data_IF_757357908606
#
_entry.id   IF_757357908606
#
_cell.length_a   1.000
_cell.length_b   1.000
_cell.length_c   1.000
_cell.angle_alpha   90.00
_cell.angle_beta   90.00
_cell.angle_gamma   90.00
#
_symmetry.space_group_name_H-M   'P 1'
#
loop_
_entity.id
_entity.type
_entity.pdbx_description
1 polymer ?
#
# COMPACT_ATOMS: atom_id res chain seq x y z
N UNK A 1 45.38 11.02 3.25
CA UNK A 1 44.39 10.15 3.61
C UNK A 1 42.91 10.10 3.61
N UNK A 2 42.19 8.91 2.82
CA UNK A 2 41.08 9.10 2.83
C UNK A 2 40.17 8.62 4.04
N UNK A 3 39.38 9.35 4.29
CA UNK A 3 38.38 9.06 5.54
C UNK A 3 37.29 8.21 4.54
N UNK A 4 37.59 6.88 4.77
CA UNK A 4 36.09 6.13 4.76
C UNK A 4 35.36 6.22 5.73
N UNK A 5 34.59 7.09 5.62
CA UNK A 5 33.45 6.73 6.32
C UNK A 5 32.71 5.44 6.59
N UNK A 6 32.03 5.21 7.51
CA UNK A 6 31.33 3.58 7.10
C UNK A 6 29.95 3.81 6.33
N UNK A 7 29.89 3.04 5.10
CA UNK A 7 28.10 2.69 4.86
C UNK A 7 27.56 2.19 5.78
N UNK A 8 26.91 2.99 6.98
CA UNK A 8 25.86 2.80 7.81
C UNK A 8 24.60 2.67 6.85
N UNK A 9 24.66 1.27 6.43
CA UNK A 9 23.15 0.42 6.05
C UNK A 9 22.88 -0.80 7.17
N UNK A 10 22.02 0.25 7.91
CA UNK A 10 21.30 -1.09 8.51
C UNK A 10 20.11 -0.34 9.25
N UNK A 11 18.84 -1.01 9.17
CA UNK A 11 18.37 -1.81 8.86
C UNK A 11 16.64 -1.85 8.55
N UNK A 12 16.36 -2.39 7.60
CA UNK A 12 15.21 -2.10 7.04
C UNK A 12 14.33 -3.54 6.76
N UNK A 13 15.27 -4.20 6.75
CA UNK A 13 15.21 -5.84 5.88
C UNK A 13 15.58 -6.82 6.82
N UNK A 14 14.49 -7.32 7.93
CA UNK A 14 15.08 -8.11 9.37
C UNK A 14 14.15 -9.44 8.52
N UNK A 15 12.80 -8.84 7.94
CA UNK A 15 11.94 -10.16 7.67
C UNK A 15 10.95 -9.85 6.35
N UNK A 16 11.53 -9.46 4.96
CA UNK A 16 10.33 -9.46 4.86
C UNK A 16 8.99 -10.56 4.61
N UNK A 17 7.99 -9.70 4.31
CA UNK A 17 6.58 -11.14 4.11
C UNK A 17 6.69 -11.63 3.01
N UNK A 18 6.20 -12.68 3.13
CA UNK A 18 5.86 -13.46 2.00
C UNK A 18 4.45 -13.00 0.94
N UNK A 19 4.01 -12.43 2.03
CA UNK A 19 1.86 -12.44 1.87
C UNK A 19 1.77 -11.36 2.54
N UNK A 20 0.68 -10.21 1.85
CA UNK A 20 0.21 -9.44 2.37
C UNK A 20 -1.32 -10.15 3.43
N UNK A 21 -1.26 -9.93 4.88
CA UNK A 21 -2.09 -10.64 5.65
C UNK A 21 -3.04 -9.75 5.93
N UNK A 22 -4.31 -10.49 6.40
CA UNK A 22 -5.32 -9.30 6.65
C UNK A 22 -4.95 -8.47 8.63
N UNK A 23 -4.82 -6.91 8.10
CA UNK A 23 -4.35 -6.24 9.44
C UNK A 23 -2.87 -6.07 9.20
N UNK A 24 -1.98 -6.48 8.35
CA UNK A 24 -0.38 -6.32 7.87
C UNK A 24 -0.07 -6.50 7.15
N UNK A 25 -0.66 -4.44 6.94
CA UNK A 25 -0.24 -3.95 5.56
C UNK A 25 1.28 -4.66 5.24
N UNK A 26 1.66 -4.57 4.00
CA UNK A 26 3.15 -4.76 3.31
C UNK A 26 3.69 -3.65 2.23
N UNK A 27 4.78 -3.17 2.26
CA UNK A 27 5.07 -2.06 1.36
C UNK A 27 5.41 -3.01 0.11
N UNK A 28 5.38 -2.10 -1.33
CA UNK A 28 6.25 -2.66 -2.42
C UNK A 28 6.25 -1.36 -3.44
N UNK A 29 7.04 -1.55 -4.40
CA UNK A 29 6.87 -0.86 -5.57
C UNK A 29 6.02 -0.90 -6.79
N UNK A 30 5.00 -0.18 -7.40
CA UNK A 30 4.12 -0.12 -8.23
C UNK A 30 4.97 -1.49 -8.84
N UNK A 31 5.74 -1.53 -9.37
CA UNK A 31 5.94 -2.45 -10.58
C UNK A 31 6.41 -3.86 -9.92
N UNK A 32 7.10 -3.88 -8.48
CA UNK A 32 7.24 -5.32 -7.09
C UNK A 32 5.64 -5.83 -7.47
N UNK A 33 4.77 -4.50 -6.95
CA UNK A 33 3.91 -5.40 -6.92
C UNK A 33 2.91 -5.90 -7.91
N UNK A 34 2.96 -5.58 -8.63
CA UNK A 34 2.42 -6.02 -10.26
C UNK A 34 3.24 -7.44 -11.08
N UNK A 35 4.45 -7.35 -9.99
CA UNK A 35 5.60 -8.59 -10.89
C UNK A 35 4.91 -9.61 -9.72
N UNK A 36 5.31 -9.34 -7.91
CA UNK A 36 4.26 -10.59 -7.17
C UNK A 36 3.02 -10.93 -7.28
N UNK A 37 2.08 -9.87 -7.88
CA UNK A 37 0.68 -10.42 -8.18
C UNK A 37 0.74 -11.29 -9.52
N UNK A 38 1.44 -11.30 -10.67
CA UNK A 38 1.42 -11.65 -11.73
C UNK A 38 1.59 -13.39 -10.94
N UNK A 39 2.74 -13.29 -10.08
CA UNK A 39 3.02 -14.63 -10.00
C UNK A 39 2.16 -15.76 -8.64
N UNK A 40 1.14 -14.86 -8.67
CA UNK A 40 0.11 -15.29 -7.65
C UNK A 40 -0.79 -16.83 -8.25
N UNK A 41 -1.07 -17.66 -7.56
CA UNK A 41 -2.13 -18.86 -8.19
C UNK A 41 -3.87 -17.99 -8.81
N UNK A 42 -3.65 -17.28 -8.11
CA UNK A 42 -5.28 -16.51 -8.62
C UNK A 42 -5.19 -14.99 -8.43
N UNK A 43 -5.58 -14.20 -9.03
CA UNK A 43 -5.32 -12.63 -9.28
C UNK A 43 -6.02 -12.11 -8.27
N UNK A 44 -5.83 -11.55 -7.41
CA UNK A 44 -7.34 -11.01 -6.56
C UNK A 44 -8.02 -9.92 -7.18
N UNK A 45 -9.02 -9.51 -7.19
CA UNK A 45 -9.15 -7.96 -7.48
C UNK A 45 -8.68 -6.46 -6.82
N UNK A 46 -8.34 -5.82 -6.66
CA UNK A 46 -7.53 -4.61 -6.47
C UNK A 46 -8.14 -4.00 -6.50
N UNK A 47 -8.06 -2.90 -5.78
CA UNK A 47 -8.52 -1.24 -5.77
C UNK A 47 -7.42 -0.33 -5.34
N UNK A 48 -7.14 0.26 -6.15
CA UNK A 48 -5.98 1.24 -5.67
C UNK A 48 -6.41 3.04 -4.86
N UNK A 49 -6.45 2.83 -4.03
CA UNK A 49 -6.51 4.33 -3.15
C UNK A 49 -5.66 5.18 -3.55
N UNK A 50 -5.99 6.07 -4.12
CA UNK A 50 -5.04 7.50 -4.67
C UNK A 50 -5.80 8.56 -5.34
N UNK A 51 -5.20 9.45 -5.17
CA UNK A 51 -6.11 10.91 -5.62
C UNK A 51 -6.24 10.99 -7.07
N UNK A 52 -6.29 10.11 -7.87
CA UNK A 52 -6.45 9.88 -9.64
C UNK A 52 -6.36 8.83 -9.92
N UNK A 53 -7.96 8.68 -10.40
CA UNK A 53 -8.03 7.38 -11.54
C UNK A 53 -6.57 7.45 -12.34
N UNK A 54 -6.24 8.09 -13.18
CA UNK A 54 -5.39 8.20 -13.89
C UNK A 54 -3.82 7.47 -13.48
N UNK A 55 -4.02 7.32 -12.62
CA UNK A 55 -2.85 6.81 -11.85
C UNK A 55 -2.98 5.14 -11.58
N UNK A 56 -3.82 4.57 -11.77
CA UNK A 56 -4.26 2.84 -11.46
C UNK A 56 -3.51 2.21 -12.16
N UNK A 57 -2.90 1.63 -12.35
CA UNK A 57 -2.51 0.30 -13.05
C UNK A 57 -3.48 -0.41 -13.88
N UNK A 58 -3.31 -1.03 -14.53
CA UNK A 58 -4.37 -1.45 -15.83
C UNK A 58 -5.29 -2.91 -14.67
N UNK A 59 -5.96 -2.67 -14.89
CA UNK A 59 -7.04 -3.90 -14.41
C UNK A 59 -7.31 -3.42 -13.02
N UNK A 60 -6.68 -2.69 -12.05
CA UNK A 60 -7.00 -2.12 -10.83
C UNK A 60 -8.45 -1.18 -10.85
N UNK A 61 -9.13 -1.71 -10.12
CA UNK A 61 -9.99 -0.65 -9.74
C UNK A 61 -9.48 1.00 -8.78
N UNK A 62 -10.13 1.90 -8.46
CA UNK A 62 -10.00 3.11 -8.51
C UNK A 62 -10.87 3.38 -7.02
N UNK A 63 -10.07 4.06 -6.00
CA UNK A 63 -10.82 4.32 -4.79
C UNK A 63 -10.31 5.98 -4.62
N UNK A 64 -10.95 6.86 -4.50
CA UNK A 64 -10.56 8.30 -4.54
C UNK A 64 -10.26 8.46 -2.67
N UNK A 65 -8.67 8.80 -2.60
CA UNK A 65 -7.98 9.30 -1.33
C UNK A 65 -8.37 10.42 -0.88
N UNK A 66 -8.86 11.45 -1.50
CA UNK A 66 -9.25 12.90 -0.95
C UNK A 66 -10.20 13.42 -2.17
N UNK A 67 -11.25 14.40 -1.20
CA UNK A 67 -12.07 14.40 -2.54
C UNK A 67 -12.25 15.99 -2.02
N UNK A 68 -12.25 17.48 -2.89
CA UNK A 68 -12.62 18.41 -2.23
C UNK A 68 -14.03 18.20 -1.84
N UNK A 69 -13.80 19.18 -0.83
CA UNK A 69 -15.04 19.69 0.43
C UNK A 69 -15.61 18.01 1.10
N UNK A 70 -15.11 16.43 0.80
CA UNK A 70 -15.22 15.64 1.39
C UNK A 70 -14.48 15.85 2.83
N UNK A 71 -14.51 15.92 4.08
CA UNK A 71 -13.68 15.52 5.11
C UNK A 71 -13.53 14.53 5.69
N UNK A 72 -12.13 14.14 5.84
CA UNK A 72 -11.40 12.65 6.18
C UNK A 72 -12.52 11.47 6.84
N UNK A 73 -13.36 12.13 7.48
CA UNK A 73 -14.41 10.93 8.28
C UNK A 73 -15.33 10.42 6.67
N UNK A 74 -16.03 11.57 5.56
CA UNK A 74 -16.59 11.06 4.71
C UNK A 74 -15.37 10.26 3.71
N UNK A 75 -14.23 10.45 3.43
CA UNK A 75 -13.08 9.27 3.00
C UNK A 75 -12.93 7.89 3.47
N UNK A 76 -13.10 7.92 4.88
CA UNK A 76 -13.05 6.62 5.79
C UNK A 76 -14.57 5.55 5.54
N UNK A 77 -15.77 6.81 5.25
CA UNK A 77 -16.74 6.24 5.35
C UNK A 77 -17.09 5.51 3.72
N UNK A 78 -16.14 6.22 2.87
CA UNK A 78 -16.40 5.63 1.33
C UNK A 78 -15.58 4.15 0.82
N UNK A 79 -14.20 4.53 2.19
CA UNK A 79 -13.29 3.35 1.80
C UNK A 79 -14.10 2.16 2.68
N UNK A 80 -14.91 2.22 3.74
CA UNK A 80 -15.58 0.94 4.94
C UNK A 80 -16.69 0.54 4.07
N UNK A 81 -17.42 1.56 3.00
CA UNK A 81 -18.90 0.73 2.09
C UNK A 81 -18.39 0.34 0.88
N UNK A 82 -16.75 0.60 0.35
CA UNK A 82 -16.11 -0.36 -0.48
C UNK A 82 -15.83 -1.73 -0.09
N UNK A 83 -15.25 -1.26 1.37
CA UNK A 83 -14.98 -2.59 2.05
C UNK A 83 -15.81 -3.55 2.16
N UNK A 84 -16.85 -2.98 2.39
CA UNK A 84 -18.37 -4.39 2.84
C UNK A 84 -18.55 -4.45 1.38
N UNK A 85 -18.66 -4.06 0.42
CA UNK A 85 -19.05 -4.35 -1.15
C UNK A 85 -18.26 -5.63 -1.87
N UNK A 86 -16.36 -5.26 -1.12
CA UNK A 86 -15.75 -6.11 -2.06
C UNK A 86 -15.08 -6.82 -1.20
N UNK A 87 -15.63 -7.79 -0.20
CA UNK A 87 -14.86 -8.60 1.77
C UNK A 87 -13.68 -9.46 0.90
N UNK A 88 -13.69 -9.69 -0.71
CA UNK A 88 -12.39 -10.64 -0.59
C UNK A 88 -11.46 -9.61 -1.65
N UNK A 89 -11.71 -7.96 -2.03
CA UNK A 89 -10.48 -7.51 -2.47
C UNK A 89 -9.70 -7.04 -1.78
N UNK A 90 -8.47 -6.95 -2.53
CA UNK A 90 -6.76 -6.10 -1.57
C UNK A 90 -6.98 -4.39 -1.93
N UNK A 91 -6.67 -3.91 -1.02
CA UNK A 91 -6.47 -2.53 -1.58
C UNK A 91 -5.35 -2.56 -1.52
N UNK A 92 -4.79 -1.50 -2.81
CA UNK A 92 -3.47 -0.86 -2.84
C UNK A 92 -3.65 0.72 -2.38
N UNK A 93 -2.64 1.46 -1.77
CA UNK A 93 -2.94 2.04 -1.11
C UNK A 93 -1.01 3.62 -1.68
N UNK A 94 -1.76 4.21 -2.08
CA UNK A 94 -0.88 5.34 -3.00
C UNK A 94 0.02 6.54 -2.03
N UNK A 95 1.04 6.11 -1.43
CA UNK A 95 2.52 6.68 -1.04
C UNK A 95 3.61 7.31 -1.89
N UNK A 96 2.96 7.11 -3.13
CA UNK A 96 4.58 7.22 -3.86
C UNK A 96 4.81 8.96 -4.02
N UNK A 97 6.08 9.47 -3.78
CA UNK A 97 6.39 10.91 -3.57
C UNK A 97 5.67 11.89 -4.40
N UNK A 98 4.80 12.28 -4.13
CA UNK A 98 4.08 13.07 -4.91
C UNK A 98 2.98 12.77 -5.23
N UNK A 99 2.32 11.94 -4.55
CA UNK A 99 0.90 11.83 -4.27
C UNK A 99 0.10 12.33 -2.79
N UNK A 100 -1.23 12.79 -3.26
CA UNK A 100 -1.67 13.25 -2.03
C UNK A 100 -1.99 11.91 -1.19
N UNK A 101 -0.99 12.03 0.10
CA UNK A 101 -1.87 10.81 0.90
C UNK A 101 -3.34 10.49 1.19
N UNK A 102 -3.82 9.38 1.48
CA UNK A 102 -4.90 9.66 2.28
C UNK A 102 -5.58 10.15 3.00
N UNK A 103 -6.42 11.03 2.98
CA UNK A 103 -7.13 11.79 4.23
C UNK A 103 -7.78 10.97 4.77
N UNK A 104 -7.38 10.72 6.12
CA UNK A 104 -7.76 9.98 7.41
C UNK A 104 -8.11 10.83 8.56
N UNK A 105 -9.28 10.58 9.51
CA UNK A 105 -9.28 10.98 10.84
C UNK A 105 -8.14 10.15 11.76
N UNK A 106 -8.26 9.18 11.56
CA UNK A 106 -6.97 8.26 12.93
C UNK A 106 -6.12 8.05 11.66
N UNK A 107 -5.49 7.85 12.43
CA UNK A 107 -3.52 7.33 11.73
C UNK A 107 -3.74 6.57 10.69
N UNK A 108 -3.14 6.47 9.54
CA UNK A 108 -3.51 5.58 8.22
C UNK A 108 -3.22 4.29 9.12
N UNK A 109 -2.07 3.82 9.40
CA UNK A 109 -1.93 2.66 10.37
C UNK A 109 -2.94 2.13 10.69
N UNK A 110 -3.42 2.33 11.72
CA UNK A 110 -4.93 2.02 12.53
C UNK A 110 -6.19 2.04 11.67
N UNK A 111 -6.29 2.72 10.06
CA UNK A 111 -7.15 2.17 9.48
C UNK A 111 -7.23 1.18 8.83
N UNK A 112 -5.82 0.86 8.29
CA UNK A 112 -5.09 -0.17 7.55
C UNK A 112 -5.24 -1.35 8.16
N UNK A 113 -4.85 -1.15 9.27
CA UNK A 113 -4.53 -2.46 10.29
C UNK A 113 -6.45 -2.99 10.60
N UNK A 114 -7.03 -2.25 10.95
CA UNK A 114 -8.88 -2.47 10.88
C UNK A 114 -9.64 -2.65 9.67
N UNK A 115 -9.11 -3.28 8.57
CA UNK A 115 -9.69 -3.18 7.86
C UNK A 115 -9.75 -4.89 7.75
N UNK A 116 -8.85 -5.13 8.04
CA UNK A 116 -8.71 -6.77 8.25
C UNK A 116 -8.74 -7.28 6.69
N UNK A 117 -8.12 -7.00 5.81
CA UNK A 117 -8.10 -8.13 4.62
C UNK A 117 -6.50 -7.54 4.36
N UNK A 118 -5.92 -7.96 3.19
CA UNK A 118 -4.71 -7.67 2.40
C UNK A 118 -4.48 -5.98 2.03
N UNK A 119 -3.25 -5.93 2.52
CA UNK A 119 -2.77 -4.43 1.99
C UNK A 119 -1.67 -4.11 1.44
N UNK A 120 -1.36 -3.64 0.41
CA UNK A 120 -0.07 -3.33 -0.39
C UNK A 120 0.08 -1.32 -0.19
N UNK A 121 1.07 -1.22 0.42
CA UNK A 121 1.59 0.29 0.26
C UNK A 121 2.42 0.23 -0.69
N UNK A 122 2.41 1.81 -2.15
CA UNK A 122 2.82 1.57 -2.99
C UNK A 122 3.33 2.78 -2.69
N UNK A 123 4.87 2.62 -3.12
CA UNK A 123 5.63 3.84 -2.37
C UNK A 123 6.55 3.65 -3.79
N UNK A 124 7.43 4.88 -3.58
CA UNK A 124 8.56 5.26 -4.84
C UNK A 124 9.70 4.32 -4.43
N UNK A 125 9.96 3.84 -2.90
CA UNK A 125 11.21 3.05 -3.45
C UNK A 125 11.10 1.95 -2.12
N UNK A 126 10.79 0.68 -2.10
CA UNK A 126 10.38 -0.20 -1.06
C UNK A 126 11.45 -0.13 -0.08
N UNK A 127 12.85 -0.08 -0.25
CA UNK A 127 13.78 -0.62 1.07
C UNK A 127 14.11 0.59 1.90
N UNK A 128 13.46 1.41 1.57
CA UNK A 128 13.82 2.35 2.37
C UNK A 128 12.56 2.86 3.35
N UNK A 129 11.30 1.90 3.09
CA UNK A 129 10.50 2.44 3.98
C UNK A 129 10.67 1.58 5.64
N UNK A 130 10.20 2.05 6.81
CA UNK A 130 10.34 1.77 7.95
C UNK A 130 8.86 1.51 8.58
N UNK A 131 7.92 1.79 8.12
CA UNK A 131 6.60 1.68 8.74
C UNK A 131 6.02 0.31 8.22
N UNK A 132 6.50 -0.26 6.94
CA UNK A 132 6.00 -1.38 6.75
C UNK A 132 6.92 -2.64 6.04
N UNK A 133 6.79 -3.98 6.44
CA UNK A 133 7.20 -5.01 5.55
C UNK A 133 7.39 -4.76 4.26
N UNK A 134 8.85 -5.32 3.57
CA UNK A 134 8.38 -5.14 2.19
C UNK A 134 8.08 -6.59 1.52
N UNK A 135 6.90 -6.55 0.94
CA UNK A 135 6.35 -7.75 0.12
C UNK A 135 7.34 -8.47 -0.59
N UNK A 136 7.66 -9.41 -0.43
CA UNK A 136 8.26 -10.52 -1.11
C UNK A 136 8.28 -12.01 -1.04
N UNK A 137 7.43 -12.48 -2.60
CA UNK A 137 6.96 -13.67 -2.94
C UNK A 137 8.23 -14.66 -2.59
N UNK A 138 8.35 -15.86 -2.20
CA UNK A 138 9.60 -17.04 -2.23
C UNK A 138 9.50 -17.39 -3.85
N UNK A 139 10.59 -17.59 -4.01
CA UNK A 139 11.26 -18.10 -5.10
C UNK A 139 10.85 -19.48 -5.40
#
# INVERSE_FOLDING_TARGET
>A
MRQKQPLDVSPTWRYPLPMPMPGQPVCATEVEAIEQLSRLPAVPKIFFWTDGERKCPDGWGFIACVRQGVPPSGIEAELNAWADQYPKAWLAVDMRDGAVPPSTVRPLNDVLAGLKRPVIVIVSRSPEHEEWPQWVLPE
#
